data_IF_266292948832
#
_entry.id   IF_266292948832
#
_cell.length_a   1.000
_cell.length_b   1.000
_cell.length_c   1.000
_cell.angle_alpha   90.00
_cell.angle_beta   90.00
_cell.angle_gamma   90.00
#
_symmetry.space_group_name_H-M   'P 1'
#
loop_
_entity.id
_entity.type
_entity.pdbx_description
1 polymer ?
#
# COMPACT_ATOMS: atom_id res chain seq x y z
N UNK A 1 -0.78 2.91 -20.39
CA UNK A 1 1.00 2.80 -20.62
C UNK A 1 1.50 4.17 -20.33
N UNK A 2 1.02 4.38 -18.65
CA UNK A 2 1.35 5.77 -17.87
C UNK A 2 3.03 5.09 -17.52
N UNK A 3 4.28 6.10 -17.90
CA UNK A 3 5.45 5.71 -17.91
C UNK A 3 5.80 7.04 -16.53
N UNK A 4 5.93 6.27 -15.44
CA UNK A 4 6.03 7.28 -14.43
C UNK A 4 7.36 7.84 -14.65
N UNK A 5 7.79 8.79 -15.20
CA UNK A 5 8.80 9.21 -15.39
C UNK A 5 8.86 10.32 -14.38
N UNK A 6 10.03 10.61 -13.40
CA UNK A 6 10.33 12.10 -12.23
C UNK A 6 10.56 13.09 -13.26
N UNK A 7 9.39 14.34 -12.94
CA UNK A 7 9.72 15.20 -13.81
C UNK A 7 9.77 16.44 -12.27
N UNK A 8 10.69 17.43 -12.48
CA UNK A 8 10.85 18.79 -11.61
C UNK A 8 9.63 20.17 -11.81
N UNK A 9 9.77 20.55 -11.41
CA UNK A 9 9.09 22.33 -12.06
C UNK A 9 9.36 22.86 -11.03
N UNK A 10 9.44 24.36 -12.02
CA UNK A 10 10.08 25.55 -11.20
C UNK A 10 8.81 26.49 -11.87
N UNK A 11 8.24 27.17 -10.33
CA UNK A 11 7.29 27.88 -10.40
C UNK A 11 7.86 29.60 -11.21
N UNK A 12 7.73 30.56 -11.87
CA UNK A 12 7.73 31.73 -12.05
C UNK A 12 7.49 32.62 -10.23
N UNK A 13 8.27 32.84 -9.75
CA UNK A 13 7.97 34.11 -8.39
C UNK A 13 7.10 35.28 -8.73
N UNK A 14 7.48 35.60 -9.69
CA UNK A 14 7.01 37.02 -9.88
C UNK A 14 5.50 37.65 -10.24
N UNK A 15 4.86 36.30 -10.89
CA UNK A 15 3.48 36.14 -11.20
C UNK A 15 2.48 35.19 -11.27
N UNK A 16 3.41 33.46 -9.96
CA UNK A 16 2.65 32.70 -10.47
C UNK A 16 2.30 32.02 -11.82
N UNK A 17 2.12 32.38 -12.59
CA UNK A 17 1.27 32.11 -14.27
C UNK A 17 1.99 31.28 -15.35
N UNK A 18 3.05 31.48 -15.29
CA UNK A 18 4.38 30.12 -15.40
C UNK A 18 5.26 29.18 -15.13
N UNK A 19 5.07 27.84 -15.27
CA UNK A 19 5.42 26.40 -14.75
C UNK A 19 6.72 26.48 -15.76
N UNK A 20 7.58 26.21 -15.38
CA UNK A 20 8.94 24.77 -16.34
C UNK A 20 8.73 24.28 -15.74
N UNK A 21 8.31 22.71 -16.47
CA UNK A 21 8.64 21.46 -16.05
C UNK A 21 9.60 20.78 -16.62
N UNK A 22 10.77 20.17 -16.04
CA UNK A 22 11.79 19.91 -16.73
C UNK A 22 12.44 18.18 -16.26
N UNK A 23 12.94 17.62 -16.63
CA UNK A 23 13.24 16.00 -16.09
C UNK A 23 14.52 16.12 -15.39
N UNK A 24 15.49 15.84 -15.70
CA UNK A 24 17.06 15.74 -15.17
C UNK A 24 17.97 16.96 -15.21
N UNK A 25 18.62 17.44 -14.85
CA UNK A 25 19.75 18.64 -14.42
C UNK A 25 20.49 18.53 -16.29
N UNK A 26 20.56 17.53 -16.57
CA UNK A 26 21.67 17.39 -18.09
C UNK A 26 20.04 16.96 -19.33
N UNK A 27 19.07 16.80 -18.80
CA UNK A 27 18.17 16.68 -19.68
C UNK A 27 17.51 17.61 -20.81
N UNK A 28 17.45 17.74 -22.18
CA UNK A 28 17.33 18.52 -22.88
C UNK A 28 15.56 18.77 -23.09
N UNK A 29 14.47 17.64 -21.89
CA UNK A 29 13.55 17.92 -22.17
C UNK A 29 12.88 19.21 -21.20
N UNK A 30 12.13 19.89 -21.97
CA UNK A 30 11.57 21.03 -20.83
C UNK A 30 10.04 21.26 -21.65
N UNK A 31 8.93 21.69 -20.75
CA UNK A 31 7.60 21.90 -21.05
C UNK A 31 7.55 23.05 -20.46
N UNK A 32 6.74 23.99 -20.77
CA UNK A 32 6.33 25.49 -20.69
C UNK A 32 4.85 25.51 -20.93
N UNK A 33 4.36 25.63 -19.66
CA UNK A 33 3.26 25.76 -18.97
C UNK A 33 2.36 27.01 -18.66
N UNK A 34 1.97 27.86 -19.43
CA UNK A 34 0.95 29.55 -18.85
C UNK A 34 0.15 29.12 -18.60
N UNK A 35 -0.39 29.93 -17.46
CA UNK A 35 -2.02 30.11 -17.21
C UNK A 35 -2.54 31.09 -17.94
N UNK A 36 -3.49 30.86 -19.22
CA UNK A 36 -4.24 32.29 -19.99
C UNK A 36 -5.48 32.65 -18.55
N UNK A 37 -5.44 34.15 -18.74
CA UNK A 37 -6.08 34.55 -17.20
C UNK A 37 -7.42 34.66 -17.78
N UNK A 38 -7.88 34.80 -19.28
CA UNK A 38 -9.29 34.89 -19.81
C UNK A 38 -10.13 33.41 -19.60
N UNK A 39 -9.23 32.60 -19.51
CA UNK A 39 -10.01 31.14 -19.26
C UNK A 39 -9.84 30.46 -18.21
N UNK A 40 -9.03 30.66 -17.27
CA UNK A 40 -8.44 29.91 -16.22
C UNK A 40 -7.32 29.03 -16.56
N UNK A 41 -7.38 28.62 -17.82
CA UNK A 41 -7.03 27.21 -18.64
C UNK A 41 -5.42 27.44 -18.61
N UNK A 42 -5.13 26.28 -18.34
CA UNK A 42 -3.20 26.34 -18.71
C UNK A 42 -3.08 25.46 -19.80
N UNK A 43 -2.05 26.12 -20.79
CA UNK A 43 -1.58 25.73 -21.67
C UNK A 43 -0.31 25.63 -22.07
N UNK A 44 -0.07 24.84 -22.72
CA UNK A 44 1.35 24.09 -23.34
C UNK A 44 1.62 25.06 -24.54
N UNK A 45 2.93 26.03 -23.55
CA UNK A 45 3.37 27.07 -24.88
C UNK A 45 5.13 26.59 -25.59
N UNK A 46 5.43 25.69 -24.90
CA UNK A 46 6.74 24.47 -25.67
C UNK A 46 6.63 23.75 -25.34
N UNK A 47 6.88 22.39 -25.90
CA UNK A 47 7.37 21.31 -25.29
C UNK A 47 8.75 20.63 -26.43
N UNK A 48 9.44 20.54 -25.56
CA UNK A 48 10.61 19.77 -26.29
C UNK A 48 11.28 18.61 -25.52
N UNK A 49 10.28 17.66 -26.09
CA UNK A 49 10.53 16.22 -25.94
C UNK A 49 11.50 14.89 -26.11
N UNK A 50 12.61 15.96 -26.46
CA UNK A 50 14.00 15.21 -26.07
C UNK A 50 14.36 14.85 -25.32
N UNK A 51 14.30 13.42 -25.03
CA UNK A 51 15.18 13.03 -23.96
C UNK A 51 16.50 12.19 -23.87
N UNK A 52 17.59 12.93 -22.80
CA UNK A 52 18.97 11.68 -23.25
C UNK A 52 19.12 11.55 -21.68
N UNK A 53 18.16 11.35 -20.90
CA UNK A 53 18.43 11.32 -19.48
C UNK A 53 18.09 9.27 -19.68
N UNK A 54 19.38 8.94 -18.63
CA UNK A 54 18.58 7.73 -18.05
C UNK A 54 17.96 7.46 -16.93
N UNK A 55 17.04 6.28 -16.91
CA UNK A 55 16.02 6.07 -15.88
C UNK A 55 16.05 6.15 -14.62
N UNK A 56 15.69 6.79 -13.74
CA UNK A 56 16.01 7.57 -12.22
C UNK A 56 14.79 6.90 -11.60
N UNK A 57 15.39 5.40 -11.03
CA UNK A 57 14.94 4.89 -9.93
C UNK A 57 14.75 5.51 -8.93
N UNK A 58 14.54 6.49 -8.66
CA UNK A 58 14.39 7.45 -7.29
C UNK A 58 12.95 8.30 -7.41
N UNK A 59 11.90 7.18 -7.10
CA UNK A 59 10.73 8.13 -7.52
C UNK A 59 10.11 8.34 -6.37
N UNK A 60 10.16 9.77 -5.56
CA UNK A 60 9.35 10.13 -4.99
C UNK A 60 7.77 10.10 -4.88
N UNK A 61 6.72 9.75 -5.68
CA UNK A 61 5.71 9.17 -6.10
C UNK A 61 5.36 7.63 -5.49
N UNK A 62 6.58 6.94 -5.31
CA UNK A 62 5.97 5.60 -4.81
C UNK A 62 6.17 5.89 -3.38
N UNK A 63 4.79 5.90 -2.58
CA UNK A 63 4.63 5.85 -1.46
C UNK A 63 4.81 4.65 -0.57
N UNK A 64 5.07 4.46 0.52
CA UNK A 64 5.03 3.34 1.65
C UNK A 64 3.09 2.39 1.49
N UNK A 65 2.27 3.89 1.64
CA UNK A 65 0.56 3.76 1.29
C UNK A 65 0.88 2.36 0.12
N UNK A 66 1.13 3.46 -0.10
CA UNK A 66 0.59 2.47 -2.66
C UNK A 66 1.59 1.01 -2.03
N UNK A 67 2.61 1.03 -1.68
CA UNK A 67 3.25 -0.48 -1.77
C UNK A 67 2.61 -1.13 -0.25
N UNK A 68 2.22 -0.74 0.16
CA UNK A 68 1.34 -1.64 1.32
C UNK A 68 0.17 -1.94 0.85
N UNK A 69 -0.83 -1.38 -0.18
CA UNK A 69 -1.93 -1.13 -1.15
C UNK A 69 -1.74 -2.54 -2.27
N UNK A 70 -0.64 -2.30 -2.95
CA UNK A 70 -0.40 -3.36 -3.60
C UNK A 70 0.07 -4.09 -3.22
N UNK A 71 1.23 -4.79 -2.62
CA UNK A 71 1.49 -5.90 -2.02
C UNK A 71 1.49 -6.51 -0.27
N UNK A 72 0.19 -5.49 0.09
CA UNK A 72 -0.14 -6.11 1.13
C UNK A 72 -0.48 -7.53 1.40
N UNK A 73 -1.32 -8.21 -0.04
CA UNK A 73 -1.72 -9.71 0.52
C UNK A 73 -0.56 -10.52 0.52
N UNK A 74 0.42 -10.41 -0.62
CA UNK A 74 1.25 -11.14 -0.24
C UNK A 74 2.19 -11.04 0.64
N UNK A 75 2.66 -10.10 1.17
CA UNK A 75 3.19 -9.97 2.30
C UNK A 75 2.24 -10.35 3.90
N UNK A 76 0.96 -10.43 3.57
CA UNK A 76 0.38 -11.32 4.45
C UNK A 76 -0.09 -12.72 4.49
N UNK A 77 0.31 -12.93 2.95
CA UNK A 77 0.28 -14.68 2.84
C UNK A 77 1.98 -15.19 3.35
N UNK A 78 2.89 -14.36 2.77
CA UNK A 78 4.38 -14.78 3.69
C UNK A 78 4.86 -13.51 4.40
N UNK A 79 4.71 -13.54 5.74
CA UNK A 79 5.27 -12.46 6.68
C UNK A 79 6.49 -12.24 6.83
N UNK A 80 7.21 -13.52 6.00
CA UNK A 80 8.78 -13.50 6.84
C UNK A 80 9.50 -13.28 5.44
N UNK A 81 8.40 -12.86 4.37
CA UNK A 81 9.44 -12.62 3.14
C UNK A 81 10.43 -11.38 3.67
N UNK A 82 11.72 -11.74 3.36
CA UNK A 82 13.08 -10.60 3.51
C UNK A 82 12.93 -9.71 2.71
N UNK A 83 13.60 -8.62 3.46
CA UNK A 83 13.35 -7.33 2.84
C UNK A 83 14.31 -7.01 1.70
N UNK A 84 15.32 -7.42 1.69
CA UNK A 84 16.59 -7.76 0.28
C UNK A 84 15.45 -8.15 -1.07
N UNK A 85 14.54 -9.08 -0.84
CA UNK A 85 14.06 -9.77 -1.58
C UNK A 85 12.59 -8.78 -2.22
N UNK A 86 12.31 -8.38 -1.60
CA UNK A 86 10.88 -7.24 -1.42
C UNK A 86 12.40 -6.21 -2.54
N UNK A 87 13.28 -5.46 -1.88
CA UNK A 87 13.43 -4.49 -2.52
C UNK A 87 13.92 -4.92 -4.34
N UNK A 88 14.21 -6.34 -4.73
CA UNK A 88 14.73 -6.62 -5.42
C UNK A 88 13.65 -6.31 -6.79
N UNK A 89 12.26 -7.60 -6.10
CA UNK A 89 11.16 -7.55 -6.58
C UNK A 89 10.59 -5.62 -6.94
N UNK A 90 10.98 -4.92 -6.15
CA UNK A 90 10.13 -3.55 -6.42
C UNK A 90 11.37 -3.10 -7.52
N UNK A 91 12.40 -3.28 -7.55
CA UNK A 91 13.28 -2.79 -8.74
C UNK A 91 13.20 -3.48 -10.11
N UNK A 92 12.47 -4.43 -9.55
CA UNK A 92 12.29 -5.80 -11.33
C UNK A 92 11.16 -5.28 -11.72
N UNK A 93 9.56 -4.65 -10.54
CA UNK A 93 8.30 -4.42 -11.08
C UNK A 93 8.40 -3.05 -11.69
N UNK A 94 9.11 -1.73 -10.68
CA UNK A 94 8.40 -1.10 -10.68
C UNK A 94 9.29 0.01 -11.27
N UNK A 95 10.58 -0.17 -11.39
CA UNK A 95 11.72 0.18 -11.87
C UNK A 95 12.23 1.19 -10.77
N UNK A 96 11.81 1.42 -9.55
CA UNK A 96 12.36 2.00 -8.26
C UNK A 96 13.27 0.92 -6.95
N UNK A 97 13.87 2.22 -6.86
CA UNK A 97 14.82 2.30 -5.99
C UNK A 97 14.38 2.42 -4.40
N UNK A 98 14.02 0.92 -3.91
CA UNK A 98 13.57 1.36 -2.21
C UNK A 98 14.14 1.31 -1.67
N UNK A 99 14.59 2.15 -0.70
CA UNK A 99 15.54 1.69 0.43
C UNK A 99 14.80 0.80 1.68
N UNK A 100 15.73 -0.18 2.31
CA UNK A 100 15.40 -0.98 3.10
C UNK A 100 14.53 -0.70 4.38
N UNK A 101 14.77 0.43 4.86
CA UNK A 101 13.39 0.90 5.87
C UNK A 101 12.23 1.09 5.16
N UNK A 102 12.08 1.76 3.89
CA UNK A 102 10.99 1.93 3.57
C UNK A 102 10.02 0.58 3.06
N UNK A 103 11.17 -0.66 2.90
CA UNK A 103 10.40 -1.86 2.81
C UNK A 103 9.70 -2.68 4.06
N UNK A 104 10.15 -2.36 5.70
CA UNK A 104 10.41 -2.82 6.41
C UNK A 104 8.94 -1.92 6.98
N UNK A 105 8.58 -0.42 6.42
CA UNK A 105 7.84 -0.06 6.53
C UNK A 105 6.45 -0.43 6.04
N UNK A 106 6.49 -0.87 5.09
CA UNK A 106 5.54 -1.49 3.97
C UNK A 106 4.86 -2.56 4.68
N UNK A 107 5.81 -3.87 4.97
CA UNK A 107 5.86 -4.85 5.98
C UNK A 107 4.70 -4.65 7.12
N UNK A 108 5.32 -3.92 8.00
CA UNK A 108 4.51 -3.40 9.07
C UNK A 108 3.20 -2.40 8.77
N UNK A 109 3.07 -2.25 7.82
CA UNK A 109 1.81 -1.32 7.44
C UNK A 109 0.35 -2.73 6.46
N UNK A 110 1.38 -3.42 6.21
CA UNK A 110 0.72 -4.43 5.09
C UNK A 110 0.25 -5.74 6.79
N UNK A 111 0.65 -5.86 7.91
CA UNK A 111 0.54 -6.31 8.52
C UNK A 111 -0.50 -5.89 9.95
N UNK A 112 -0.67 -4.59 9.54
CA UNK A 112 -1.49 -4.09 10.87
C UNK A 112 -2.75 -3.88 10.72
N UNK A 113 -3.23 -4.20 11.97
CA UNK A 113 -4.63 -4.68 12.00
C UNK A 113 -5.36 -6.26 11.36
N UNK A 114 -4.12 -6.88 10.83
CA UNK A 114 -4.11 -8.52 10.84
C UNK A 114 -4.56 -8.95 12.02
N UNK A 115 -3.66 -8.84 13.13
CA UNK A 115 -3.84 -9.39 14.13
C UNK A 115 -5.52 -8.67 15.05
N UNK A 116 -5.75 -7.34 14.91
CA UNK A 116 -7.01 -6.80 15.10
C UNK A 116 -7.55 -7.88 14.80
N UNK A 117 -8.03 -7.61 13.52
CA UNK A 117 -9.09 -8.16 12.88
C UNK A 117 -9.23 -9.82 13.35
N UNK A 118 -8.06 -10.52 13.66
CA UNK A 118 -8.19 -11.82 14.02
C UNK A 118 -8.91 -12.17 15.24
N UNK A 119 -8.59 -11.13 16.24
CA UNK A 119 -9.24 -11.02 17.58
C UNK A 119 -10.69 -10.41 17.74
N UNK A 120 -10.97 -9.81 16.77
CA UNK A 120 -12.45 -9.56 16.70
C UNK A 120 -13.14 -10.88 16.31
N UNK A 121 -12.75 -11.71 15.26
CA UNK A 121 -13.28 -12.64 14.39
C UNK A 121 -13.11 -13.60 15.64
N UNK A 122 -12.24 -13.73 16.71
CA UNK A 122 -12.08 -15.11 17.67
C UNK A 122 -12.64 -14.55 18.42
N UNK A 123 -13.65 -13.21 18.89
CA UNK A 123 -13.92 -12.99 20.04
C UNK A 123 -15.59 -12.98 19.81
N UNK A 124 -15.91 -13.82 18.52
CA UNK A 124 -17.19 -13.53 17.92
C UNK A 124 -17.81 -15.06 17.65
N UNK A 125 -16.35 -16.25 18.09
CA UNK A 125 -16.65 -17.56 17.91
C UNK A 125 -18.25 -18.42 18.22
N UNK A 126 -18.41 -17.29 19.93
CA UNK A 126 -19.46 -18.24 20.30
C UNK A 126 -20.67 -17.78 19.69
N UNK A 127 -20.76 -16.11 18.83
CA UNK A 127 -22.28 -15.67 18.20
C UNK A 127 -21.88 -17.01 16.99
N UNK A 128 -20.99 -17.48 16.38
CA UNK A 128 -20.77 -17.96 14.99
C UNK A 128 -22.00 -19.29 15.80
N UNK A 129 -21.03 -19.74 17.08
CA UNK A 129 -21.43 -21.19 17.45
C UNK A 129 -23.33 -20.88 17.27
N UNK A 130 -23.52 -19.86 18.12
CA UNK A 130 -25.13 -19.91 18.49
C UNK A 130 -25.78 -19.40 17.20
N UNK A 131 -25.08 -19.22 15.65
CA UNK A 131 -25.83 -18.81 14.36
C UNK A 131 -26.17 -20.19 13.87
N UNK A 132 -25.22 -21.05 13.87
CA UNK A 132 -25.01 -22.39 13.78
C UNK A 132 -26.22 -23.42 14.15
N UNK A 133 -26.47 -23.07 15.79
CA UNK A 133 -27.81 -23.53 15.97
C UNK A 133 -28.79 -23.52 15.79
N UNK A 134 -29.04 -22.27 15.95
CA UNK A 134 -29.89 -21.34 15.30
C UNK A 134 -30.73 -21.88 14.26
N UNK A 135 -29.84 -21.95 12.86
CA UNK A 135 -30.09 -22.54 11.58
C UNK A 135 -30.61 -23.59 11.50
N UNK A 136 -29.59 -24.74 12.51
CA UNK A 136 -29.87 -26.03 12.58
C UNK A 136 -30.22 -26.67 13.78
N UNK A 137 -31.28 -26.30 14.47
CA UNK A 137 -30.79 -27.36 16.16
C UNK A 137 -29.95 -28.64 16.86
N UNK A 138 -30.57 -29.27 15.14
CA UNK A 138 -29.89 -30.75 15.17
C UNK A 138 -28.09 -31.33 15.41
N UNK A 139 -27.46 -29.66 14.91
CA UNK A 139 -26.24 -29.37 14.72
C UNK A 139 -25.79 -29.50 16.49
N UNK A 140 -24.49 -29.77 16.38
CA UNK A 140 -23.80 -29.79 17.67
C UNK A 140 -22.59 -28.79 17.63
N UNK A 141 -22.25 -27.53 18.46
CA UNK A 141 -20.81 -27.29 18.42
C UNK A 141 -20.49 -26.84 19.94
N UNK A 142 -19.52 -27.01 20.03
CA UNK A 142 -18.42 -27.31 21.12
C UNK A 142 -17.61 -26.54 21.34
N UNK A 143 -17.53 -25.68 22.21
CA UNK A 143 -16.14 -24.52 21.98
C UNK A 143 -15.43 -24.68 23.44
N UNK A 144 -14.12 -25.38 23.03
CA UNK A 144 -13.34 -25.39 24.13
C UNK A 144 -12.34 -23.89 24.35
N UNK A 145 -12.28 -23.22 25.51
CA UNK A 145 -11.48 -22.15 25.44
C UNK A 145 -10.52 -22.38 26.89
N UNK A 146 -9.25 -22.08 27.15
CA UNK A 146 -8.85 -22.30 28.31
C UNK A 146 -7.91 -21.19 28.67
N UNK A 147 -7.58 -20.70 30.17
CA UNK A 147 -7.45 -19.69 30.69
C UNK A 147 -5.96 -19.95 31.56
N UNK A 148 -4.56 -19.19 31.31
CA UNK A 148 -3.23 -19.12 31.69
C UNK A 148 -3.43 -18.97 32.78
N UNK A 149 -4.26 -18.38 33.44
CA UNK A 149 -3.79 -17.42 35.51
C UNK A 149 -5.15 -17.63 35.65
N UNK A 150 -6.13 -17.29 36.78
CA UNK A 150 -7.32 -16.96 37.16
C UNK A 150 -7.51 -15.73 36.57
N UNK A 151 -8.16 -15.13 36.51
CA UNK A 151 -8.22 -13.63 35.80
C UNK A 151 -7.88 -13.39 34.34
N UNK A 152 -7.30 -14.24 33.34
CA UNK A 152 -7.32 -13.99 32.24
C UNK A 152 -8.44 -14.01 31.42
N UNK A 153 -8.56 -13.47 30.36
CA UNK A 153 -9.31 -13.42 29.40
C UNK A 153 -9.37 -14.88 28.79
N UNK A 154 -10.50 -15.13 28.05
CA UNK A 154 -10.50 -17.08 28.04
C UNK A 154 -9.86 -16.91 26.64
N UNK A 155 -8.97 -17.90 26.04
CA UNK A 155 -8.13 -18.02 25.21
C UNK A 155 -8.45 -19.44 24.19
N UNK A 156 -9.20 -18.93 23.51
CA UNK A 156 -9.32 -20.06 22.40
C UNK A 156 -8.73 -21.22 22.21
N UNK A 157 -9.33 -22.25 22.11
CA UNK A 157 -8.48 -23.43 22.06
C UNK A 157 -9.09 -24.80 21.07
N UNK A 158 -9.94 -25.02 21.18
CA UNK A 158 -10.78 -25.47 19.65
C UNK A 158 -12.36 -25.18 19.70
N UNK A 159 -12.75 -26.07 18.51
CA UNK A 159 -14.19 -26.20 18.15
C UNK A 159 -14.05 -27.34 18.07
N UNK A 160 -15.22 -28.03 17.76
CA UNK A 160 -16.43 -28.92 17.43
C UNK A 160 -17.64 -28.79 16.76
N UNK A 161 -17.41 -29.13 15.56
CA UNK A 161 -19.09 -29.02 14.83
C UNK A 161 -19.42 -30.28 14.51
N UNK A 162 -20.32 -30.63 14.95
CA UNK A 162 -21.41 -31.81 13.98
C UNK A 162 -22.42 -30.95 13.00
N UNK A 163 -22.77 -31.33 11.88
CA UNK A 163 -23.39 -31.00 11.06
C UNK A 163 -24.49 -32.10 10.99
N UNK A 164 -25.81 -32.34 11.30
CA UNK A 164 -26.54 -33.60 11.72
C UNK A 164 -27.62 -33.08 9.91
#
# INVERSE_FOLDING_TARGET
>A
METSRTYHYIIDDKKKKRIQVGCAKSCPFKMWVTLIEATQGWQIKTLKDDHNCVWNYNKRLVTVKWLADKYGDRIRKNPSWKLGEMQEEFKRELKVDVGEWKCFRVRQRALKGVEEKMRDHYSNIRKFGGEILRSNTQNTVEITTTRLQDGDPPRFQRIYIFYA
#
